data_IF_586269096073
#
_entry.id   IF_586269096073
#
_cell.length_a   1.000
_cell.length_b   1.000
_cell.length_c   1.000
_cell.angle_alpha   90.00
_cell.angle_beta   90.00
_cell.angle_gamma   90.00
#
_symmetry.space_group_name_H-M   'P 1'
#
loop_
_entity.id
_entity.type
_entity.pdbx_description
1 polymer ?
#
# COMPACT_ATOMS: atom_id res chain seq x y z
N UNK A 1 -22.87 -18.75 7.39
CA UNK A 1 -23.00 -16.73 7.52
C UNK A 1 -21.89 -16.89 8.56
N UNK A 2 -21.08 -16.04 7.69
CA UNK A 2 -19.98 -15.31 8.39
C UNK A 2 -20.02 -14.14 8.90
N UNK A 3 -19.47 -14.44 10.38
CA UNK A 3 -19.65 -13.71 11.71
C UNK A 3 -18.53 -13.49 12.12
N UNK A 4 -18.29 -11.93 11.79
CA UNK A 4 -16.78 -11.15 12.42
C UNK A 4 -16.65 -11.27 13.78
N UNK A 5 -17.78 -11.46 14.73
CA UNK A 5 -17.57 -11.34 15.79
C UNK A 5 -17.04 -12.90 16.32
N UNK A 6 -17.26 -13.81 15.39
CA UNK A 6 -16.74 -15.24 16.06
C UNK A 6 -15.56 -15.15 15.29
N UNK A 7 -14.67 -14.36 14.31
CA UNK A 7 -13.42 -14.25 13.83
C UNK A 7 -12.63 -13.37 14.97
N UNK A 8 -13.41 -12.83 15.26
CA UNK A 8 -12.71 -11.37 16.19
C UNK A 8 -12.42 -12.26 17.76
N UNK A 9 -13.58 -13.10 17.88
CA UNK A 9 -13.19 -13.92 19.36
C UNK A 9 -12.01 -15.04 19.40
N UNK A 10 -11.88 -15.46 18.07
CA UNK A 10 -11.11 -16.55 18.04
C UNK A 10 -10.30 -15.45 17.93
N UNK A 11 -9.38 -14.79 17.20
CA UNK A 11 -8.48 -14.28 16.75
C UNK A 11 -7.45 -13.37 18.03
N UNK A 12 -8.58 -13.31 19.26
CA UNK A 12 -8.33 -12.06 20.25
C UNK A 12 -8.21 -10.43 20.27
N UNK A 13 -8.63 -10.39 19.23
CA UNK A 13 -8.81 -8.87 18.48
C UNK A 13 -10.09 -8.16 18.39
N UNK A 14 -10.27 -6.55 19.06
CA UNK A 14 -11.49 -6.32 19.36
C UNK A 14 -12.22 -5.79 17.81
N UNK A 15 -13.56 -6.27 17.55
CA UNK A 15 -14.25 -6.12 16.47
C UNK A 15 -14.51 -4.03 16.56
N UNK A 16 -14.00 -3.45 15.66
CA UNK A 16 -13.89 -2.05 15.91
C UNK A 16 -15.32 -1.02 14.95
N UNK A 17 -15.82 -0.79 15.42
CA UNK A 17 -16.61 0.50 14.36
C UNK A 17 -16.49 1.23 13.63
N UNK A 18 -16.26 1.57 12.54
CA UNK A 18 -15.41 2.34 11.58
C UNK A 18 -14.51 1.54 10.66
N UNK A 19 -14.52 1.37 9.10
CA UNK A 19 -13.68 0.81 8.70
C UNK A 19 -13.79 1.39 7.15
N UNK A 20 -12.47 1.08 6.34
CA UNK A 20 -12.13 1.49 4.62
C UNK A 20 -13.32 0.79 4.24
N UNK A 21 -13.93 1.25 3.75
CA UNK A 21 -14.88 0.60 2.65
C UNK A 21 -14.20 1.53 1.02
N UNK A 22 -14.42 0.99 0.27
CA UNK A 22 -15.36 1.03 -1.49
C UNK A 22 -16.40 1.44 -1.32
N UNK A 23 -16.65 2.57 -1.70
CA UNK A 23 -17.98 3.40 -2.20
C UNK A 23 -18.12 3.18 -3.74
N UNK A 24 -19.24 3.00 -4.31
CA UNK A 24 -19.36 3.09 -5.71
C UNK A 24 -20.64 3.83 -6.12
N UNK A 25 -20.65 5.22 -6.86
CA UNK A 25 -21.35 6.16 -7.43
C UNK A 25 -21.60 6.74 -8.65
N UNK A 26 -22.49 6.85 -9.26
CA UNK A 26 -22.43 7.94 -10.55
C UNK A 26 -22.70 9.31 -10.74
N UNK A 27 -21.70 10.18 -11.12
CA UNK A 27 -21.57 11.56 -10.58
C UNK A 27 -21.67 11.92 -11.86
N UNK A 28 -22.00 13.12 -12.41
CA UNK A 28 -22.17 14.00 -13.86
C UNK A 28 -21.02 14.92 -13.39
N UNK A 29 -20.02 15.49 -14.47
CA UNK A 29 -18.47 16.36 -14.79
C UNK A 29 -19.55 17.75 -14.92
N UNK A 30 -18.97 18.42 -14.06
CA UNK A 30 -19.64 19.89 -13.59
C UNK A 30 -19.13 20.80 -14.87
N UNK A 31 -19.46 22.21 -14.28
CA UNK A 31 -19.52 23.39 -15.56
C UNK A 31 -18.05 23.11 -15.80
N UNK A 32 -17.02 23.02 -14.81
CA UNK A 32 -15.79 22.97 -15.40
C UNK A 32 -15.37 21.76 -15.94
N UNK A 33 -15.05 21.14 -16.83
CA UNK A 33 -14.78 19.85 -17.22
C UNK A 33 -13.31 19.18 -16.85
N UNK A 34 -13.31 18.16 -16.94
CA UNK A 34 -11.84 17.39 -16.69
C UNK A 34 -11.62 16.49 -15.00
N UNK A 35 -12.58 16.87 -14.16
CA UNK A 35 -13.11 16.56 -12.78
C UNK A 35 -14.78 15.83 -12.68
N UNK A 36 -14.67 14.81 -11.64
CA UNK A 36 -15.69 14.95 -10.99
C UNK A 36 -16.08 15.22 -9.48
N UNK A 37 -17.03 15.28 -8.77
CA UNK A 37 -16.79 16.01 -7.63
C UNK A 37 -17.17 15.01 -6.85
N UNK A 38 -17.10 14.12 -5.54
CA UNK A 38 -17.22 13.26 -4.77
C UNK A 38 -17.67 13.43 -3.85
N UNK A 39 -18.73 12.50 -3.98
CA UNK A 39 -19.85 13.18 -2.13
C UNK A 39 -19.14 12.88 -0.84
N UNK A 40 -18.42 11.69 -0.86
CA UNK A 40 -17.54 11.46 0.53
C UNK A 40 -16.37 12.12 0.37
N UNK A 41 -15.89 12.11 1.99
CA UNK A 41 -14.28 12.31 1.30
C UNK A 41 -13.21 11.29 1.22
N UNK A 42 -12.63 11.39 0.56
CA UNK A 42 -11.38 10.46 0.03
C UNK A 42 -10.55 9.97 1.26
N UNK A 43 -10.32 8.95 1.35
CA UNK A 43 -9.25 8.63 2.54
C UNK A 43 -8.55 7.45 1.57
N UNK A 44 -6.89 8.08 2.46
CA UNK A 44 -5.98 7.21 1.68
C UNK A 44 -5.60 5.89 2.28
N UNK A 45 -5.36 5.29 0.82
CA UNK A 45 -5.28 3.47 1.60
C UNK A 45 -3.60 2.97 1.50
N UNK A 46 -3.29 3.13 2.51
CA UNK A 46 -1.79 2.75 2.85
C UNK A 46 -0.85 4.04 2.35
N UNK A 47 -1.54 5.29 2.78
CA UNK A 47 -0.62 6.49 2.12
C UNK A 47 -0.87 6.66 0.70
N UNK A 48 -1.78 6.31 -0.19
CA UNK A 48 -2.10 6.30 -1.40
C UNK A 48 -3.60 6.73 -1.93
N UNK A 49 -3.96 7.61 -2.27
CA UNK A 49 -5.53 7.71 -2.95
C UNK A 49 -5.57 6.91 -3.69
N UNK A 50 -6.04 6.13 -3.95
CA UNK A 50 -6.78 5.26 -5.20
C UNK A 50 -8.26 5.41 -5.44
N UNK A 51 -8.08 5.36 -6.66
CA UNK A 51 -9.72 5.67 -7.09
C UNK A 51 -9.86 5.26 -8.79
N UNK A 52 -10.66 4.31 -9.09
CA UNK A 52 -10.87 3.97 -10.52
C UNK A 52 -12.91 5.09 -11.06
N UNK A 53 -12.32 5.48 -12.61
CA UNK A 53 -13.53 5.93 -13.08
C UNK A 53 -14.09 4.35 -14.31
N UNK A 54 -15.12 5.09 -14.69
CA UNK A 54 -15.28 4.88 -15.93
C UNK A 54 -16.83 5.25 -16.31
N UNK A 55 -17.31 5.15 -18.20
CA UNK A 55 -18.04 5.42 -17.97
C UNK A 55 -19.44 4.20 -18.09
N UNK A 56 -20.51 4.81 -18.02
CA UNK A 56 -21.56 3.68 -17.69
C UNK A 56 -21.84 2.65 -18.64
N UNK A 57 -21.18 2.82 -20.25
CA UNK A 57 -21.41 2.10 -20.86
C UNK A 57 -20.02 1.35 -21.25
N UNK A 58 -18.97 1.50 -20.28
CA UNK A 58 -17.73 0.54 -20.10
C UNK A 58 -17.85 -0.48 -19.17
N UNK A 59 -16.84 -1.35 -19.75
CA UNK A 59 -16.69 -2.54 -19.00
C UNK A 59 -16.16 -3.05 -17.69
N UNK A 60 -14.73 -1.63 -18.56
CA UNK A 60 -13.38 -1.78 -17.61
C UNK A 60 -13.08 -0.56 -16.84
N UNK A 61 -12.85 -0.32 -15.64
CA UNK A 61 -12.16 0.44 -14.44
C UNK A 61 -10.77 1.34 -15.12
N UNK A 62 -10.76 2.43 -15.37
CA UNK A 62 -9.31 3.14 -15.36
C UNK A 62 -9.05 4.07 -13.77
N UNK A 63 -8.08 3.92 -14.21
CA UNK A 63 -7.34 4.53 -12.52
C UNK A 63 -7.35 6.01 -12.81
N UNK A 64 -8.18 7.25 -11.57
CA UNK A 64 -8.54 8.20 -11.64
C UNK A 64 -7.26 9.18 -10.56
N UNK A 65 -7.12 9.85 -10.69
CA UNK A 65 -6.17 10.62 -10.17
C UNK A 65 -7.30 11.50 -8.53
N UNK A 66 -6.95 11.62 -7.64
CA UNK A 66 -7.88 12.21 -6.95
C UNK A 66 -7.14 12.92 -5.75
N UNK A 67 -7.64 14.18 -6.02
CA UNK A 67 -7.57 15.26 -5.29
C UNK A 67 -8.55 15.18 -3.93
N UNK A 68 -8.15 14.29 -2.79
CA UNK A 68 -9.10 14.66 -1.18
C UNK A 68 -9.24 16.08 -0.69
N UNK A 69 -8.50 17.16 -1.20
CA UNK A 69 -8.66 18.43 -0.36
C UNK A 69 -10.23 19.14 -0.75
N UNK A 70 -10.05 18.88 -2.54
CA UNK A 70 -11.39 19.39 -3.51
C UNK A 70 -12.42 17.96 -3.64
N UNK A 71 -11.72 17.52 -2.44
CA UNK A 71 -12.90 16.19 -3.27
C UNK A 71 -13.25 15.54 -4.38
N UNK A 72 -12.52 15.64 -5.62
CA UNK A 72 -12.40 15.76 -6.51
C UNK A 72 -11.44 14.50 -7.20
N UNK A 73 -12.49 13.87 -8.07
CA UNK A 73 -11.69 13.07 -9.09
C UNK A 73 -10.85 13.13 -10.36
N UNK A 74 -9.87 13.56 -10.56
CA UNK A 74 -9.49 14.07 -12.40
C UNK A 74 -9.29 12.75 -13.17
N UNK A 75 -10.28 13.24 -14.44
CA UNK A 75 -10.47 12.35 -15.49
C UNK A 75 -10.15 13.49 -16.62
N UNK A 76 -8.52 12.85 -17.23
CA UNK A 76 -8.64 13.42 -18.32
C UNK A 76 -9.31 13.86 -19.45
N UNK A 77 -9.93 15.00 -20.13
CA UNK A 77 -10.93 14.84 -21.18
C UNK A 77 -12.33 14.32 -20.95
N UNK A 78 -12.88 14.41 -19.60
CA UNK A 78 -14.21 14.34 -19.16
C UNK A 78 -14.58 15.63 -19.93
N UNK A 79 -16.03 15.86 -20.42
CA UNK A 79 -16.46 16.82 -21.18
C UNK A 79 -17.87 16.91 -19.94
N UNK A 80 -18.43 18.44 -19.58
CA UNK A 80 -19.76 18.73 -18.82
C UNK A 80 -21.01 18.10 -19.59
N UNK A 81 -21.34 17.59 -18.17
CA UNK A 81 -22.60 16.81 -18.57
C UNK A 81 -22.22 15.36 -19.17
N UNK A 82 -21.04 14.70 -18.80
CA UNK A 82 -20.49 13.29 -18.71
C UNK A 82 -21.21 12.98 -17.67
N UNK A 83 -21.49 11.51 -17.62
CA UNK A 83 -21.93 10.64 -16.34
C UNK A 83 -20.65 9.40 -16.29
N UNK A 84 -19.96 9.78 -14.89
CA UNK A 84 -19.26 8.40 -14.93
C UNK A 84 -19.23 8.26 -13.50
N UNK A 85 -19.34 6.79 -13.62
CA UNK A 85 -19.04 5.38 -12.40
C UNK A 85 -17.69 5.86 -11.90
N UNK A 86 -17.81 6.03 -10.56
CA UNK A 86 -16.45 6.13 -9.73
C UNK A 86 -16.53 5.25 -8.74
N UNK A 87 -15.35 4.56 -8.12
CA UNK A 87 -14.80 3.67 -7.06
C UNK A 87 -14.16 4.85 -6.36
N UNK A 88 -13.88 4.73 -5.34
CA UNK A 88 -12.85 5.10 -3.95
C UNK A 88 -13.04 4.88 -2.91
N UNK A 89 -12.34 4.69 -1.99
CA UNK A 89 -12.02 4.46 -0.90
C UNK A 89 -12.63 5.74 0.24
N UNK A 90 -13.30 5.23 1.14
CA UNK A 90 -13.97 6.13 2.39
C UNK A 90 -13.81 5.89 3.52
N UNK A 91 -13.87 6.15 4.56
CA UNK A 91 -13.98 6.22 5.80
C UNK A 91 -15.84 6.19 5.98
N UNK A 92 -16.12 4.54 6.40
CA UNK A 92 -17.64 4.30 6.83
C UNK A 92 -17.83 3.97 8.10
N UNK A 93 -18.24 4.86 8.45
CA UNK A 93 -18.61 4.93 10.48
C UNK A 93 -19.34 3.64 10.77
N UNK A 94 -20.18 3.25 9.64
CA UNK A 94 -21.24 2.21 10.32
C UNK A 94 -20.47 0.81 9.87
N UNK A 95 -19.46 0.75 9.15
CA UNK A 95 -18.57 -0.90 8.70
C UNK A 95 -18.12 -1.19 10.39
N UNK A 96 -18.12 -2.15 10.02
CA UNK A 96 -17.28 -3.47 10.85
C UNK A 96 -16.29 -3.99 10.92
N UNK A 97 -14.93 -3.48 11.21
CA UNK A 97 -13.39 -4.00 10.99
C UNK A 97 -12.61 -4.58 11.94
N UNK A 98 -11.92 -5.44 11.76
CA UNK A 98 -11.31 -6.37 12.48
C UNK A 98 -9.83 -6.06 12.25
N UNK A 99 -8.83 -5.76 12.78
CA UNK A 99 -7.22 -5.40 12.40
C UNK A 99 -6.60 -6.60 13.11
N UNK A 100 -6.24 -7.62 12.14
CA UNK A 100 -5.47 -8.47 11.87
C UNK A 100 -4.03 -8.06 12.30
N UNK A 101 -2.91 -7.97 13.36
CA UNK A 101 -1.99 -8.13 13.34
C UNK A 101 -1.34 -9.46 12.85
N UNK A 102 -0.89 -9.23 11.35
CA UNK A 102 0.69 -9.88 11.31
C UNK A 102 1.66 -9.84 11.76
N UNK A 103 1.83 -10.41 13.23
CA UNK A 103 3.40 -10.40 13.52
C UNK A 103 3.63 -11.49 12.67
N UNK A 104 4.28 -11.61 11.60
CA UNK A 104 5.08 -12.66 11.05
C UNK A 104 6.74 -12.17 11.68
N UNK A 105 6.15 -13.24 12.70
CA UNK A 105 7.91 -13.75 13.30
C UNK A 105 8.12 -15.12 12.84
N UNK A 106 9.17 -14.65 11.70
CA UNK A 106 9.65 -16.37 10.92
C UNK A 106 10.39 -16.93 12.51
N UNK A 107 9.67 -18.02 12.25
CA UNK A 107 10.53 -19.26 13.43
C UNK A 107 11.95 -19.21 13.12
N UNK A 108 12.28 -19.12 11.88
CA UNK A 108 14.26 -19.19 11.62
C UNK A 108 14.56 -18.33 10.54
N UNK A 109 15.26 -17.14 10.50
CA UNK A 109 15.76 -16.37 9.42
C UNK A 109 17.10 -16.85 9.27
N UNK A 110 17.10 -17.24 8.57
CA UNK A 110 18.41 -17.47 7.78
C UNK A 110 19.57 -16.52 6.80
N UNK A 111 20.70 -16.09 7.38
CA UNK A 111 21.26 -14.70 6.70
C UNK A 111 23.07 -15.30 6.20
N UNK A 112 22.96 -15.56 5.12
CA UNK A 112 24.09 -15.93 4.20
C UNK A 112 25.17 -14.21 3.64
N UNK A 113 26.04 -13.93 3.84
CA UNK A 113 26.83 -12.73 3.93
C UNK A 113 27.58 -13.46 2.99
N UNK A 114 27.58 -13.01 1.87
CA UNK A 114 29.10 -12.96 0.80
C UNK A 114 29.76 -11.43 0.54
N UNK A 115 30.79 -11.85 0.99
CA UNK A 115 31.99 -11.10 0.64
C UNK A 115 32.93 -11.52 -0.01
N UNK A 116 33.12 -11.00 -1.20
CA UNK A 116 34.78 -10.76 -1.89
C UNK A 116 35.66 -10.57 -1.47
N UNK A 117 37.10 -11.45 -1.25
CA UNK A 117 38.01 -10.77 -0.70
C UNK A 117 39.03 -10.69 -1.48
N UNK A 118 39.89 -8.92 -1.50
CA UNK A 118 41.06 -9.05 -2.23
C UNK A 118 42.16 -8.92 -1.69
N UNK A 119 43.37 -9.55 -2.56
CA UNK A 119 44.43 -9.52 -2.20
C UNK A 119 45.08 -8.11 -2.30
N UNK A 120 45.76 -7.63 -1.12
CA UNK A 120 46.06 -6.50 -0.36
C UNK A 120 47.27 -5.80 -1.12
N UNK A 121 47.17 -4.79 -2.26
CA UNK A 121 47.79 -3.98 -2.11
C UNK A 121 47.25 -2.93 -2.74
N UNK A 122 47.16 -1.29 -2.07
CA UNK A 122 46.36 -0.56 -1.97
C UNK A 122 46.84 -0.29 -3.90
N UNK A 123 47.14 -0.43 -4.32
CA UNK A 123 47.18 0.05 -6.01
C UNK A 123 46.78 -0.54 -6.69
N UNK A 124 46.21 -2.42 -6.36
CA UNK A 124 45.27 -3.40 -7.51
C UNK A 124 44.13 -3.49 -7.24
N UNK A 125 43.26 -2.46 -6.62
CA UNK A 125 42.07 -2.12 -6.59
C UNK A 125 41.03 -1.92 -7.52
N UNK A 126 41.55 -1.49 -8.96
CA UNK A 126 41.02 -1.68 -10.02
C UNK A 126 40.77 -2.95 -11.10
N UNK A 127 41.99 -4.05 -10.00
CA UNK A 127 42.02 -4.80 -11.78
C UNK A 127 41.40 -6.42 -11.23
N UNK A 128 40.15 -6.93 -12.13
CA UNK A 128 39.48 -7.85 -11.45
C UNK A 128 40.30 -9.44 -11.68
N UNK A 129 41.44 -9.17 -11.51
CA UNK A 129 42.85 -10.22 -10.78
C UNK A 129 43.27 -10.14 -9.23
N UNK A 130 42.41 -9.36 -8.60
CA UNK A 130 42.97 -9.05 -7.30
C UNK A 130 41.74 -10.00 -6.45
N UNK A 131 40.77 -10.51 -6.55
CA UNK A 131 39.76 -11.38 -6.50
C UNK A 131 40.56 -12.44 -5.75
N UNK A 132 40.86 -12.73 -4.49
CA UNK A 132 41.26 -14.02 -3.95
C UNK A 132 40.49 -14.99 -3.41
N UNK A 133 39.39 -14.94 -3.07
CA UNK A 133 38.18 -15.65 -3.01
C UNK A 133 36.81 -15.36 -2.71
N UNK A 134 36.33 -15.55 -1.72
CA UNK A 134 34.87 -15.23 -0.92
C UNK A 134 34.49 -15.67 0.08
N UNK A 135 34.32 -14.93 1.11
CA UNK A 135 34.38 -15.01 2.35
C UNK A 135 32.49 -15.41 2.45
N UNK A 136 32.10 -16.62 2.67
CA UNK A 136 30.95 -16.62 2.78
C UNK A 136 30.50 -17.39 4.65
N UNK A 137 30.10 -15.91 5.06
CA UNK A 137 29.65 -16.17 6.17
C UNK A 137 27.87 -16.43 6.22
N UNK A 138 27.66 -18.19 6.95
CA UNK A 138 26.45 -18.50 6.94
C UNK A 138 25.89 -18.19 8.88
N UNK A 139 25.00 -17.85 8.71
CA UNK A 139 24.20 -17.58 10.38
C UNK A 139 22.66 -18.42 10.09
N UNK A 140 22.70 -19.69 10.57
CA UNK A 140 21.59 -20.36 10.71
C UNK A 140 19.97 -19.58 11.12
N UNK A 141 20.29 -19.24 12.53
CA UNK A 141 19.33 -18.41 13.25
C UNK A 141 19.31 -17.16 13.54
N UNK A 142 19.39 -16.20 12.71
CA UNK A 142 19.95 -14.86 12.82
C UNK A 142 18.42 -14.13 13.72
N UNK A 143 18.38 -13.50 14.74
CA UNK A 143 17.56 -12.93 15.42
C UNK A 143 17.77 -11.34 15.02
N UNK A 144 16.75 -10.66 14.40
CA UNK A 144 16.38 -9.15 14.13
C UNK A 144 16.19 -8.60 15.36
N UNK A 145 17.22 -7.82 15.98
CA UNK A 145 17.35 -6.62 17.09
C UNK A 145 16.14 -5.82 16.81
N UNK A 146 15.10 -5.48 17.54
CA UNK A 146 14.06 -4.88 16.97
C UNK A 146 14.36 -3.19 17.64
N UNK A 147 15.87 -2.75 17.62
CA UNK A 147 16.38 -1.45 17.46
C UNK A 147 16.63 -0.95 16.15
N UNK A 148 15.45 -0.97 15.32
CA UNK A 148 15.93 -0.40 13.71
C UNK A 148 15.03 1.53 13.37
N UNK A 149 14.19 1.07 14.51
CA UNK A 149 13.60 2.99 14.30
C UNK A 149 14.05 3.68 15.99
N UNK A 150 14.61 4.27 16.42
CA UNK A 150 14.93 5.60 16.66
C UNK A 150 16.31 5.74 17.09
N UNK A 151 16.88 6.42 16.09
CA UNK A 151 17.94 7.66 16.46
C UNK A 151 17.89 8.84 15.63
N UNK A 152 17.19 9.85 16.18
CA UNK A 152 18.03 11.50 15.72
C UNK A 152 18.41 11.43 17.33
N UNK A 153 19.67 11.66 16.97
CA UNK A 153 20.92 12.28 17.57
C UNK A 153 22.05 13.07 16.51
#
# INVERSE_FOLDING_TARGET
MFNLQYVAANLGVNLEQGGLSVTEEELVVGAVGGSVTLTNKPIAFSGTYIGWYKKPSDSEWSIGTIDADQKKMNIAGAKTDEHYCVKYFYQNENAKSITIKAQFVPKVLHLVLINDLFSGSTADVASSTSKYGRLITDIPQFQLDGKIFKRCA
#
